data_IF_539871378523
#
_entry.id   IF_539871378523
#
_cell.length_a   1.000
_cell.length_b   1.000
_cell.length_c   1.000
_cell.angle_alpha   90.00
_cell.angle_beta   90.00
_cell.angle_gamma   90.00
#
_symmetry.space_group_name_H-M   'P 1'
#
loop_
_entity.id
_entity.type
_entity.pdbx_description
1 polymer ?
#
# COMPACT_ATOMS: atom_id res chain seq x y z
N UNK A 1 16.56 -23.33 27.74
CA UNK A 1 16.52 -21.83 26.80
C UNK A 1 16.40 -22.96 25.33
N UNK A 2 15.22 -22.47 24.51
CA UNK A 2 15.37 -22.62 23.32
C UNK A 2 13.79 -23.24 22.72
N UNK A 3 13.26 -21.97 21.87
CA UNK A 3 11.89 -21.85 20.98
C UNK A 3 12.43 -20.75 20.29
N UNK A 4 13.26 -20.72 19.40
CA UNK A 4 13.90 -19.31 18.62
C UNK A 4 13.82 -19.67 17.44
N UNK A 5 14.32 -20.87 17.13
CA UNK A 5 14.44 -21.57 15.33
C UNK A 5 13.28 -21.41 14.31
N UNK A 6 12.27 -21.80 14.69
CA UNK A 6 10.82 -22.21 14.15
C UNK A 6 10.33 -21.07 12.98
N UNK A 7 10.54 -19.76 13.78
CA UNK A 7 9.78 -18.32 13.40
C UNK A 7 10.49 -17.60 12.19
N UNK A 8 11.57 -18.00 12.37
CA UNK A 8 12.38 -16.74 11.59
C UNK A 8 12.48 -17.73 9.58
N UNK A 9 12.49 -18.58 10.20
CA UNK A 9 12.24 -19.62 8.24
C UNK A 9 11.26 -18.96 7.65
N UNK A 10 9.89 -19.11 8.40
CA UNK A 10 8.95 -18.74 7.72
C UNK A 10 8.72 -17.27 6.87
N UNK A 11 9.04 -16.37 8.00
CA UNK A 11 8.81 -14.90 7.58
C UNK A 11 9.53 -14.64 6.48
N UNK A 12 10.79 -15.06 6.21
CA UNK A 12 11.58 -14.77 5.37
C UNK A 12 11.60 -15.47 3.68
N UNK A 13 11.11 -17.12 4.43
CA UNK A 13 10.32 -17.40 2.68
C UNK A 13 9.09 -16.94 2.10
N UNK A 14 8.14 -16.26 2.90
CA UNK A 14 6.73 -15.81 2.33
C UNK A 14 7.33 -14.40 1.95
N UNK A 15 8.44 -13.67 2.17
CA UNK A 15 9.18 -12.25 1.66
C UNK A 15 9.16 -12.75 0.69
N UNK A 16 10.38 -14.26 0.25
CA UNK A 16 10.87 -14.62 -0.87
C UNK A 16 9.60 -14.70 -2.06
N UNK A 17 8.45 -15.52 -1.67
CA UNK A 17 7.17 -15.88 -1.74
C UNK A 17 6.68 -14.72 -2.52
N UNK A 18 6.39 -13.73 -1.95
CA UNK A 18 5.57 -11.96 -2.31
C UNK A 18 7.05 -11.81 -3.25
N UNK A 19 7.62 -11.88 -3.19
CA UNK A 19 9.20 -11.07 -3.86
C UNK A 19 9.06 -11.76 -5.54
N UNK A 20 8.55 -12.67 -5.39
CA UNK A 20 9.14 -13.69 -6.50
C UNK A 20 7.64 -14.13 -6.98
N UNK A 21 6.65 -13.20 -6.80
CA UNK A 21 5.15 -13.62 -7.55
C UNK A 21 5.36 -12.03 -8.04
N UNK A 22 5.55 -11.52 -7.48
CA UNK A 22 5.79 -9.69 -7.90
C UNK A 22 6.81 -9.91 -9.52
N UNK A 23 7.53 -10.39 -8.94
CA UNK A 23 8.53 -10.68 -10.09
C UNK A 23 7.98 -11.15 -11.76
N UNK A 24 7.33 -12.30 -11.31
CA UNK A 24 6.75 -13.34 -12.03
C UNK A 24 5.53 -12.40 -12.85
N UNK A 25 5.13 -11.94 -11.92
CA UNK A 25 3.41 -11.22 -13.00
C UNK A 25 4.26 -9.62 -13.26
N UNK A 26 5.40 -9.10 -13.21
CA UNK A 26 5.65 -7.69 -13.28
C UNK A 26 4.90 -6.66 -12.50
N UNK A 27 4.30 -6.94 -11.59
CA UNK A 27 3.67 -6.70 -10.62
C UNK A 27 3.97 -5.82 -9.45
N UNK A 28 4.28 -5.01 -8.54
CA UNK A 28 4.36 -4.32 -7.33
C UNK A 28 4.15 -5.11 -6.53
N UNK A 29 4.70 -4.74 -4.92
CA UNK A 29 3.78 -4.91 -3.62
C UNK A 29 3.55 -3.73 -3.08
N UNK A 30 2.35 -4.06 -2.08
CA UNK A 30 1.36 -2.84 -1.74
C UNK A 30 1.05 -3.59 -0.61
N UNK A 31 1.67 -2.77 0.62
CA UNK A 31 1.09 -2.77 1.78
C UNK A 31 -0.16 -1.92 2.33
N UNK A 32 -1.46 -2.77 2.61
CA UNK A 32 -2.39 -2.20 2.58
C UNK A 32 -2.41 -1.17 4.14
N UNK A 33 -1.82 -1.83 4.90
CA UNK A 33 -1.89 -1.13 6.45
C UNK A 33 -0.90 0.34 6.36
N UNK A 34 -0.29 0.16 5.78
CA UNK A 34 0.79 1.22 5.37
C UNK A 34 0.36 2.63 4.40
N UNK A 35 -0.47 1.96 3.18
CA UNK A 35 -0.62 2.33 2.23
C UNK A 35 0.85 2.72 1.24
N UNK A 36 0.93 1.96 1.47
CA UNK A 36 2.55 2.16 0.41
C UNK A 36 2.79 1.20 -0.47
N UNK A 37 3.62 1.61 -1.35
CA UNK A 37 3.77 1.07 -2.64
C UNK A 37 5.46 0.56 -2.64
N UNK A 38 5.76 -0.85 -2.97
CA UNK A 38 7.46 -1.04 -3.23
C UNK A 38 7.61 -1.89 -4.28
N UNK A 39 8.48 -1.15 -4.95
CA UNK A 39 9.37 -2.47 -6.00
C UNK A 39 9.52 -3.78 -5.51
N UNK A 40 9.43 -4.82 -6.25
CA UNK A 40 9.99 -5.63 -5.73
C UNK A 40 11.35 -6.18 -4.80
N UNK A 41 12.05 -5.06 -5.75
CA UNK A 41 13.71 -4.96 -4.88
C UNK A 41 13.33 -4.39 -3.69
N UNK A 42 12.75 -2.99 -3.60
CA UNK A 42 12.70 -2.26 -2.24
C UNK A 42 12.07 -2.77 -1.17
N UNK A 43 11.31 -4.16 -1.44
CA UNK A 43 10.59 -4.88 -0.20
C UNK A 43 11.56 -5.70 0.41
N UNK A 44 12.42 -6.64 -0.49
CA UNK A 44 12.96 -7.58 -0.37
C UNK A 44 14.14 -6.53 0.54
N UNK A 45 14.92 -5.78 0.11
CA UNK A 45 15.95 -5.51 0.83
C UNK A 45 15.67 -4.41 1.92
N UNK A 46 14.28 -4.33 2.19
CA UNK A 46 13.62 -3.27 3.23
C UNK A 46 13.23 -5.13 4.36
N UNK A 47 13.28 -5.66 4.37
CA UNK A 47 12.08 -6.96 4.69
C UNK A 47 12.98 -8.02 5.29
N UNK A 48 13.99 -8.31 3.88
CA UNK A 48 14.92 -9.51 4.11
C UNK A 48 15.58 -9.20 5.09
N UNK A 49 16.52 -8.44 6.05
CA UNK A 49 17.11 -8.24 7.23
C UNK A 49 16.64 -8.46 9.13
N UNK A 50 15.03 -8.68 8.82
CA UNK A 50 13.89 -8.79 9.81
C UNK A 50 13.58 -9.71 10.10
N UNK A 51 14.36 -10.56 11.46
CA UNK A 51 14.40 -11.95 11.62
C UNK A 51 12.35 -12.59 12.25
N UNK A 52 11.95 -11.48 13.00
CA UNK A 52 10.35 -11.40 13.27
C UNK A 52 9.31 -10.63 12.64
N UNK A 53 8.81 -10.40 12.01
CA UNK A 53 8.24 -9.92 10.91
C UNK A 53 6.93 -10.51 11.16
N UNK A 54 5.71 -9.85 11.25
CA UNK A 54 4.11 -10.35 11.52
C UNK A 54 4.16 -11.18 10.86
N UNK A 55 3.28 -12.11 10.73
CA UNK A 55 3.06 -13.19 9.77
C UNK A 55 1.91 -12.51 9.16
N UNK A 56 1.22 -12.42 10.25
CA UNK A 56 -0.18 -11.61 9.95
C UNK A 56 -0.35 -10.67 8.73
N UNK A 57 0.68 -9.57 9.27
CA UNK A 57 0.79 -8.34 8.17
C UNK A 57 1.64 -9.19 7.25
N UNK A 58 2.89 -10.13 6.89
CA UNK A 58 2.57 -10.23 5.86
C UNK A 58 1.65 -11.32 4.42
N UNK A 59 0.62 -11.78 5.59
CA UNK A 59 -0.29 -12.35 4.63
C UNK A 59 -1.48 -11.42 4.02
N UNK A 60 -1.27 -10.17 5.10
CA UNK A 60 -1.94 -8.84 4.17
C UNK A 60 -1.52 -8.05 2.85
N UNK A 61 -0.30 -8.14 2.95
CA UNK A 61 0.46 -7.50 1.83
C UNK A 61 0.23 -8.23 0.12
N UNK A 62 0.10 -7.25 -1.08
CA UNK A 62 -0.81 -7.55 -2.13
C UNK A 62 -0.07 -6.97 -3.25
N UNK A 63 0.00 -8.13 -3.82
CA UNK A 63 1.05 -8.21 -4.74
C UNK A 63 -0.41 -7.24 -6.66
N UNK A 64 0.14 -6.16 -6.69
CA UNK A 64 -0.97 -5.53 -7.74
C UNK A 64 -0.28 -4.81 -8.81
N UNK A 65 -0.91 -4.27 -9.94
CA UNK A 65 -0.35 -3.47 -11.37
C UNK A 65 -0.28 -2.41 -10.47
N UNK A 66 1.03 -2.13 -10.21
CA UNK A 66 1.19 -0.06 -10.37
C UNK A 66 0.58 0.98 -10.50
N UNK A 67 0.47 0.75 -12.11
CA UNK A 67 -0.47 1.34 -13.35
C UNK A 67 -2.04 1.50 -12.83
N UNK A 68 -2.57 0.77 -12.11
CA UNK A 68 -3.93 0.69 -11.44
C UNK A 68 -3.79 1.08 -10.33
N UNK A 69 -2.63 0.97 -10.01
CA UNK A 69 -2.67 2.08 -8.15
C UNK A 69 -2.52 3.66 -8.70
N UNK A 70 -1.69 3.86 -10.13
CA UNK A 70 -1.52 5.29 -10.19
C UNK A 70 -3.09 5.60 -10.67
N UNK A 71 -3.88 5.09 -11.64
CA UNK A 71 -5.36 5.68 -11.95
C UNK A 71 -6.34 5.82 -10.96
N UNK A 72 -6.03 4.87 -9.55
CA UNK A 72 -6.76 4.74 -8.57
C UNK A 72 -7.00 5.82 -7.56
N UNK A 73 -5.45 6.65 -7.59
CA UNK A 73 -4.73 7.70 -6.90
C UNK A 73 -5.65 8.63 -7.52
N UNK A 74 -5.57 9.20 -8.96
CA UNK A 74 -5.49 9.84 -9.74
C UNK A 74 -7.79 10.29 -9.65
N UNK A 75 -8.32 8.82 -9.77
CA UNK A 75 -9.97 8.93 -9.67
C UNK A 75 -10.32 9.29 -8.06
N UNK A 76 -9.40 8.74 -7.04
CA UNK A 76 -9.23 10.02 -5.92
C UNK A 76 -9.06 11.44 -5.54
N UNK A 77 -8.03 11.88 -6.35
CA UNK A 77 -7.80 13.04 -6.28
C UNK A 77 -9.04 13.90 -6.95
N UNK A 78 -9.16 13.41 -8.17
CA UNK A 78 -10.67 13.84 -8.79
C UNK A 78 -12.28 14.09 -7.76
N UNK A 79 -12.33 13.15 -7.05
CA UNK A 79 -13.20 13.04 -6.18
C UNK A 79 -12.78 13.97 -5.44
N UNK A 80 -12.06 13.83 -4.38
CA UNK A 80 -11.33 15.09 -3.67
C UNK A 80 -11.59 16.49 -4.50
N UNK A 81 -11.30 16.93 -5.66
CA UNK A 81 -11.40 17.79 -6.10
C UNK A 81 -13.23 18.88 -6.22
N UNK A 82 -13.84 17.66 -7.27
CA UNK A 82 -15.38 17.88 -7.18
C UNK A 82 -15.90 18.13 -5.83
N UNK A 83 -15.55 17.51 -4.60
CA UNK A 83 -16.12 17.92 -3.31
C UNK A 83 -15.59 18.74 -2.98
N UNK A 84 -14.56 19.65 -3.24
CA UNK A 84 -13.77 20.81 -2.57
C UNK A 84 -14.60 22.15 -3.44
N UNK A 85 -14.72 21.69 -4.79
CA UNK A 85 -15.37 22.74 -5.65
C UNK A 85 -16.98 23.04 -5.25
N UNK A 86 -17.68 21.85 -4.97
CA UNK A 86 -18.96 21.96 -4.54
C UNK A 86 -19.09 22.94 -3.17
N UNK A 87 -18.30 22.40 -2.39
CA UNK A 87 -18.02 23.39 -0.82
C UNK A 87 -17.70 24.78 -0.92
N UNK A 88 -16.51 25.31 -2.29
CA UNK A 88 -16.38 26.18 -2.58
C UNK A 88 -17.58 27.50 -2.92
N UNK A 89 -18.30 26.98 -3.68
CA UNK A 89 -19.30 27.12 -4.70
C UNK A 89 -20.27 27.71 -3.33
N UNK A 90 -20.80 26.62 -2.80
CA UNK A 90 -22.20 26.77 -1.25
C UNK A 90 -21.30 27.96 -0.65
N UNK A 91 -19.96 28.23 -0.08
CA UNK A 91 -19.48 28.98 0.43
C UNK A 91 -20.06 30.05 -0.26
N UNK A 92 -19.74 30.22 -1.55
CA UNK A 92 -19.52 31.60 -1.94
C UNK A 92 -21.50 31.92 -1.97
N UNK A 93 -22.09 31.52 -2.56
CA UNK A 93 -23.51 31.27 -2.75
C UNK A 93 -24.12 31.67 -0.98
N UNK A 94 -23.91 30.93 0.28
CA UNK A 94 -23.80 31.36 1.38
C UNK A 94 -23.74 33.05 1.35
N UNK A 95 -22.38 33.28 1.39
CA UNK A 95 -22.10 34.87 1.56
C UNK A 95 -22.34 36.05 0.48
N UNK A 96 -23.27 35.41 -0.14
CA UNK A 96 -23.31 36.25 -1.42
C UNK A 96 -25.16 36.61 -1.50
N UNK A 97 -25.81 35.71 -0.22
CA UNK A 97 -27.41 35.89 -0.30
C UNK A 97 -27.47 36.45 1.22
N UNK A 98 -26.28 37.26 2.05
CA UNK A 98 -25.87 37.62 3.21
C UNK A 98 -25.86 39.05 3.03
N UNK A 99 -25.53 39.39 1.58
CA UNK A 99 -25.57 40.91 1.28
C UNK A 99 -26.55 41.47 0.98
#
# INVERSE_FOLDING_TARGET
MEAKSDKNAKSSDLIRTIVNDALKQKMWVFDPASKRWFTPGEFMEMYERYDKLDITWLDNIQVLDPIEGLEAADQLIQSIMTRRTALARRIIDYWKDKK
#
